data_IF_019481607777
#
_entry.id   IF_019481607777
#
_cell.length_a   1.000
_cell.length_b   1.000
_cell.length_c   1.000
_cell.angle_alpha   90.00
_cell.angle_beta   90.00
_cell.angle_gamma   90.00
#
_symmetry.space_group_name_H-M   'P 1'
#
loop_
_entity.id
_entity.type
_entity.pdbx_description
1 polymer ?
#
# COMPACT_ATOMS: atom_id res chain seq x y z
N UNK A 1 -8.40 -0.49 26.58
CA UNK A 1 -7.89 0.73 27.26
C UNK A 1 -7.03 1.71 26.07
N UNK A 2 -6.88 3.38 26.47
CA UNK A 2 -6.04 3.73 25.53
C UNK A 2 -4.99 4.12 25.68
N UNK A 3 -3.97 3.38 24.97
CA UNK A 3 -2.31 4.10 25.22
C UNK A 3 -1.74 5.25 24.79
N UNK A 4 -1.02 5.83 26.24
CA UNK A 4 -0.83 7.06 25.56
C UNK A 4 1.16 6.95 25.94
N UNK A 5 1.87 7.60 25.17
CA UNK A 5 3.33 7.46 25.39
C UNK A 5 3.73 8.64 26.32
N UNK A 6 4.99 8.68 26.70
CA UNK A 6 5.62 9.35 27.55
C UNK A 6 6.88 9.27 27.48
N UNK A 7 7.34 8.63 28.90
CA UNK A 7 8.67 7.78 28.48
C UNK A 7 8.64 6.44 27.93
N UNK A 8 7.49 5.95 28.11
CA UNK A 8 7.00 4.30 28.16
C UNK A 8 5.64 4.23 27.73
N UNK A 9 4.77 3.94 27.09
CA UNK A 9 3.56 3.18 26.73
C UNK A 9 2.54 3.08 28.45
N UNK A 10 1.72 4.25 28.40
CA UNK A 10 0.80 3.44 29.66
C UNK A 10 -0.47 3.23 29.05
N UNK A 11 -1.64 2.51 30.21
CA UNK A 11 -2.73 2.12 29.61
C UNK A 11 -3.90 3.02 30.78
N UNK A 12 -4.90 3.99 30.08
CA UNK A 12 -5.85 4.70 30.56
C UNK A 12 -6.46 3.36 31.42
N UNK A 13 -6.62 3.83 32.29
CA UNK A 13 -7.36 2.96 33.77
C UNK A 13 -6.80 2.14 34.46
N UNK A 14 -5.56 1.83 34.05
CA UNK A 14 -4.74 1.38 34.84
C UNK A 14 -4.87 1.60 36.44
N UNK A 15 -3.84 0.73 37.09
CA UNK A 15 -2.70 -0.42 36.71
C UNK A 15 -3.88 -1.93 36.32
N UNK A 16 -3.00 -2.25 35.31
CA UNK A 16 -3.49 -4.17 34.77
C UNK A 16 -2.58 -4.91 35.91
N UNK A 17 -2.88 -6.00 36.19
CA UNK A 17 -1.97 -6.79 36.81
C UNK A 17 -2.04 -8.27 36.02
N UNK A 18 -0.70 -8.77 35.95
CA UNK A 18 -1.10 -10.33 35.40
C UNK A 18 -1.96 -11.22 36.69
N UNK A 19 -2.70 -12.13 35.73
CA UNK A 19 -3.59 -13.37 36.40
C UNK A 19 -2.32 -14.20 37.40
N UNK A 20 -2.91 -14.60 38.16
CA UNK A 20 -2.12 -15.65 39.15
C UNK A 20 -1.95 -17.32 38.49
N UNK A 21 -2.51 -17.51 37.65
CA UNK A 21 -2.63 -18.85 36.92
C UNK A 21 -3.02 -18.00 35.36
N UNK A 22 -2.78 -19.08 34.19
CA UNK A 22 -3.16 -18.97 32.61
C UNK A 22 -2.09 -17.44 32.12
N UNK A 23 -2.91 -17.61 31.02
CA UNK A 23 -1.93 -16.71 29.93
C UNK A 23 -2.47 -15.70 29.04
N UNK A 24 -2.16 -14.17 28.97
CA UNK A 24 -2.72 -13.60 28.05
C UNK A 24 -2.20 -12.93 27.34
N UNK A 25 -3.75 -12.51 26.17
CA UNK A 25 -3.21 -12.22 24.84
C UNK A 25 -3.38 -10.73 24.61
N UNK A 26 -2.12 -10.22 23.78
CA UNK A 26 -2.25 -9.09 23.61
C UNK A 26 -2.38 -8.67 22.33
N UNK A 27 -3.02 -7.29 21.65
CA UNK A 27 -3.21 -7.17 21.15
C UNK A 27 -3.39 -5.69 20.57
N UNK A 28 -2.86 -4.83 19.91
CA UNK A 28 -2.58 -3.48 19.46
C UNK A 28 -2.93 -2.87 18.33
N UNK A 29 -3.32 -1.87 18.43
CA UNK A 29 -3.30 -1.03 16.27
C UNK A 29 -3.29 0.17 16.26
N UNK A 30 -3.07 1.00 15.70
CA UNK A 30 -2.62 2.63 15.57
C UNK A 30 -4.09 3.16 15.84
N UNK A 31 -4.69 4.27 16.61
CA UNK A 31 -5.84 5.05 16.86
C UNK A 31 -5.68 5.82 15.52
N UNK A 32 -6.76 5.51 15.30
CA UNK A 32 -7.64 5.86 13.49
C UNK A 32 -8.74 5.73 13.51
N UNK A 33 -9.51 7.07 13.09
CA UNK A 33 -11.16 7.08 13.13
C UNK A 33 -11.70 6.47 12.16
N UNK A 34 -11.14 6.06 11.01
CA UNK A 34 -11.52 5.00 10.24
C UNK A 34 -11.53 3.51 10.97
N UNK A 35 -10.71 2.99 11.60
CA UNK A 35 -10.63 1.79 12.20
C UNK A 35 -11.71 1.59 13.38
N UNK A 36 -12.29 0.59 12.95
CA UNK A 36 -13.27 -0.29 14.30
C UNK A 36 -12.71 -1.03 14.79
N UNK A 37 -12.36 -1.73 16.46
CA UNK A 37 -12.19 -2.76 16.92
C UNK A 37 -13.28 -3.48 17.24
N UNK A 38 -13.15 -5.05 16.63
CA UNK A 38 -14.53 -6.08 17.38
C UNK A 38 -13.69 -6.79 18.03
N UNK A 39 -14.27 -7.24 19.11
CA UNK A 39 -14.16 -8.87 20.29
C UNK A 39 -15.20 -9.13 20.50
N UNK A 40 -16.43 -9.80 19.95
CA UNK A 40 -17.54 -10.60 20.57
C UNK A 40 -17.34 -11.56 21.55
N UNK A 41 -18.57 -12.49 22.80
CA UNK A 41 -18.43 -12.94 23.70
C UNK A 41 -17.68 -14.17 23.40
N UNK A 42 -17.80 -15.20 22.23
CA UNK A 42 -17.67 -16.55 21.09
C UNK A 42 -16.10 -16.18 20.84
N UNK A 43 -15.72 -14.87 20.35
CA UNK A 43 -14.31 -14.53 19.76
C UNK A 43 -13.13 -15.00 20.32
N UNK A 44 -12.57 -15.62 19.94
CA UNK A 44 -10.55 -16.51 20.46
C UNK A 44 -10.09 -14.82 20.28
N UNK A 45 -10.18 -14.07 19.51
CA UNK A 45 -9.29 -13.23 18.59
C UNK A 45 -10.09 -11.94 17.86
N UNK A 46 -9.90 -10.50 18.50
CA UNK A 46 -10.42 -9.98 17.86
C UNK A 46 -10.30 -9.42 16.33
N UNK A 47 -11.04 -8.50 15.83
CA UNK A 47 -11.10 -7.75 14.47
C UNK A 47 -11.22 -6.28 14.39
N UNK A 48 -10.21 -6.27 12.94
CA UNK A 48 -10.28 -4.59 13.00
C UNK A 48 -11.02 -4.19 11.64
N UNK A 49 -11.78 -3.48 11.46
CA UNK A 49 -12.39 -2.87 9.82
C UNK A 49 -11.74 -1.72 10.12
N UNK A 50 -11.51 -1.56 9.01
CA UNK A 50 -10.47 -0.08 8.33
C UNK A 50 -11.17 0.21 7.24
N UNK A 51 -11.20 1.38 7.15
CA UNK A 51 -11.42 2.22 5.59
C UNK A 51 -10.13 3.04 4.87
N UNK A 52 -9.72 2.84 4.32
CA UNK A 52 -8.82 3.49 3.16
C UNK A 52 -9.32 5.08 2.87
N UNK A 53 -8.63 5.85 3.17
CA UNK A 53 -8.59 7.54 2.77
C UNK A 53 -8.80 7.48 1.19
N UNK A 54 -10.06 8.20 0.71
CA UNK A 54 -9.59 8.48 -1.05
C UNK A 54 -8.24 9.05 -1.24
N UNK A 55 -8.18 10.12 -0.55
CA UNK A 55 -7.32 11.20 -0.32
C UNK A 55 -5.38 10.22 0.01
N UNK A 56 -5.08 10.29 -1.06
CA UNK A 56 -3.29 9.53 -0.50
C UNK A 56 -2.88 10.69 0.31
N UNK A 57 -2.86 11.74 0.71
CA UNK A 57 -2.44 12.67 1.63
C UNK A 57 -3.03 12.19 2.96
N UNK A 58 -3.67 11.84 3.05
CA UNK A 58 -4.13 11.60 4.21
C UNK A 58 -4.69 10.00 4.59
N UNK A 59 -3.88 9.24 3.53
CA UNK A 59 -4.02 7.92 4.04
C UNK A 59 -2.94 7.68 5.17
N UNK A 60 -3.26 6.40 5.71
CA UNK A 60 -2.17 6.26 7.04
C UNK A 60 -1.89 4.90 6.90
N UNK A 61 -0.85 4.99 7.13
CA UNK A 61 0.26 3.64 7.94
C UNK A 61 -0.33 2.89 8.42
N UNK A 62 -1.33 1.50 8.08
CA UNK A 62 -2.22 1.10 9.65
C UNK A 62 -1.00 -0.22 9.86
N UNK A 63 -0.82 0.29 11.21
CA UNK A 63 -0.09 -0.56 12.16
C UNK A 63 -0.87 -1.69 13.27
N UNK A 64 -0.73 -2.72 13.12
CA UNK A 64 -1.00 -3.92 14.20
C UNK A 64 0.04 -4.33 14.72
N UNK A 65 -0.34 -4.52 16.07
CA UNK A 65 0.79 -5.81 17.01
C UNK A 65 -0.27 -6.87 17.64
N UNK A 66 0.24 -7.76 17.87
CA UNK A 66 -0.07 -9.31 18.50
C UNK A 66 1.37 -10.14 19.63
N UNK A 67 0.68 -10.94 20.27
CA UNK A 67 1.25 -11.80 21.03
C UNK A 67 0.71 -12.13 21.86
N UNK A 68 0.35 -14.01 21.48
CA UNK A 68 -0.24 -14.78 21.98
C UNK A 68 0.54 -15.77 23.44
N UNK A 69 -0.86 -16.30 24.23
CA UNK A 69 -0.27 -17.23 25.48
C UNK A 69 0.89 -16.45 26.06
N UNK A 70 0.90 -15.00 26.17
CA UNK A 70 2.18 -14.56 27.16
C UNK A 70 1.67 -14.73 28.86
N UNK A 71 2.73 -15.50 29.39
CA UNK A 71 2.69 -15.49 30.93
C UNK A 71 3.69 -14.64 31.58
N UNK A 72 3.44 -14.51 33.08
CA UNK A 72 3.61 -13.65 34.13
C UNK A 72 4.87 -13.73 34.10
N UNK A 73 5.50 -12.30 33.73
CA UNK A 73 6.41 -11.80 33.45
C UNK A 73 7.41 -10.31 34.40
N UNK A 74 8.11 -10.50 34.79
CA UNK A 74 8.69 -9.12 35.39
C UNK A 74 9.05 -8.39 34.55
N UNK A 75 9.62 -8.70 32.73
CA UNK A 75 10.02 -8.04 32.29
C UNK A 75 8.33 -6.86 31.96
N UNK A 76 8.99 -6.23 30.72
CA UNK A 76 7.85 -5.00 30.23
C UNK A 76 7.40 -5.86 28.93
N UNK A 77 5.70 -5.98 28.18
CA UNK A 77 5.35 -6.14 27.80
C UNK A 77 5.86 -5.40 25.85
N UNK A 78 6.52 -6.09 25.17
CA UNK A 78 6.86 -5.64 24.03
C UNK A 78 6.03 -5.82 22.33
N UNK A 79 5.23 -4.97 22.49
CA UNK A 79 4.72 -5.20 21.32
C UNK A 79 5.08 -5.05 19.56
N UNK A 80 5.90 -5.87 18.96
CA UNK A 80 5.86 -5.37 17.59
C UNK A 80 5.21 -5.18 16.36
N UNK A 81 4.84 -3.93 16.36
CA UNK A 81 4.14 -3.75 15.04
C UNK A 81 4.54 -3.83 13.44
N UNK A 82 3.72 -4.26 13.00
CA UNK A 82 3.53 -4.85 11.75
C UNK A 82 2.49 -3.74 10.57
N UNK A 83 2.41 -3.49 9.68
CA UNK A 83 2.49 -2.74 8.56
C UNK A 83 1.16 -3.74 7.73
N UNK A 84 -0.19 -3.28 8.29
CA UNK A 84 -1.54 -4.02 7.58
C UNK A 84 -1.97 -4.22 6.53
N UNK A 85 -1.22 -3.01 5.94
CA UNK A 85 -1.84 -2.04 4.82
C UNK A 85 -0.36 -2.95 3.45
N UNK A 86 -0.63 -2.72 1.90
CA UNK A 86 0.42 -2.53 1.31
C UNK A 86 0.74 -1.20 0.43
N UNK A 87 1.96 -1.46 0.41
CA UNK A 87 2.65 0.77 -0.37
C UNK A 87 2.21 -0.40 -1.27
N UNK A 88 2.07 0.86 -2.30
CA UNK A 88 1.88 1.23 -3.88
C UNK A 88 2.56 2.30 -4.19
N UNK A 89 3.56 1.67 -5.03
CA UNK A 89 4.72 3.38 -5.40
C UNK A 89 4.49 3.14 -7.73
N UNK A 90 4.79 3.68 -7.74
CA UNK A 90 5.03 3.57 -9.59
C UNK A 90 6.84 4.29 -9.51
N UNK A 91 7.13 3.52 -11.41
CA UNK A 91 8.16 4.30 -11.43
C UNK A 91 7.86 4.50 -13.29
N UNK A 92 8.62 5.19 -13.57
CA UNK A 92 8.44 5.31 -15.17
C UNK A 92 9.56 5.38 -16.14
N UNK A 93 9.75 4.65 -17.37
CA UNK A 93 10.90 4.60 -18.59
C UNK A 93 9.87 4.65 -20.09
N UNK A 94 10.87 5.62 -20.73
CA UNK A 94 10.30 5.41 -22.05
C UNK A 94 10.39 4.14 -22.67
N UNK A 95 10.10 4.01 -23.91
CA UNK A 95 10.36 3.00 -24.61
C UNK A 95 11.54 3.24 -25.55
N UNK A 96 11.70 4.16 -25.86
CA UNK A 96 12.76 4.61 -26.86
C UNK A 96 13.70 5.45 -26.36
N UNK A 97 15.11 6.06 -26.86
CA UNK A 97 15.66 6.97 -26.48
C UNK A 97 15.53 8.58 -27.26
N UNK A 98 14.40 8.11 -28.02
CA UNK A 98 14.24 9.46 -28.91
C UNK A 98 12.73 10.45 -28.48
N UNK A 99 12.55 9.89 -27.07
CA UNK A 99 11.19 10.94 -27.00
C UNK A 99 11.50 10.93 -25.85
N UNK A 100 10.60 12.08 -25.36
CA UNK A 100 10.74 12.71 -24.09
C UNK A 100 8.71 12.62 -23.91
N UNK A 101 8.37 12.35 -22.06
CA UNK A 101 7.29 12.10 -22.02
C UNK A 101 7.46 13.14 -20.43
N UNK A 102 5.67 13.88 -20.38
CA UNK A 102 5.62 14.42 -18.88
C UNK A 102 4.21 13.27 -18.67
N UNK A 103 4.37 12.80 -17.18
CA UNK A 103 3.05 12.30 -16.53
C UNK A 103 2.27 13.58 -16.18
N UNK A 104 0.96 13.75 -16.62
CA UNK A 104 0.30 13.93 -15.87
C UNK A 104 -1.04 13.66 -14.64
N UNK A 105 -0.98 12.53 -15.00
CA UNK A 105 -2.01 11.58 -14.10
C UNK A 105 -1.47 10.25 -14.20
N UNK A 106 -1.45 9.61 -12.64
CA UNK A 106 -1.55 8.17 -12.60
C UNK A 106 -2.88 8.31 -11.66
N UNK A 107 -3.67 6.89 -11.60
CA UNK A 107 -4.54 5.97 -10.49
C UNK A 107 -4.59 4.60 -10.84
N UNK A 108 -5.00 4.08 -9.03
CA UNK A 108 -5.39 2.67 -8.84
C UNK A 108 -7.05 3.42 -9.17
N UNK A 109 -7.66 2.04 -9.63
CA UNK A 109 -9.08 1.84 -9.74
C UNK A 109 -9.22 0.70 -9.82
N UNK A 110 -10.71 0.40 -9.13
CA UNK A 110 -11.24 -1.20 -8.83
C UNK A 110 -10.45 -2.08 -7.84
N UNK A 111 -10.38 -1.25 -6.78
CA UNK A 111 -9.52 -1.87 -5.56
C UNK A 111 -10.32 -1.76 -4.34
N UNK A 112 -10.62 -2.70 -3.46
CA UNK A 112 -11.27 -2.09 -2.38
C UNK A 112 -10.39 -1.58 -1.43
N UNK A 113 -11.69 -0.32 -0.92
CA UNK A 113 -11.49 0.69 0.14
C UNK A 113 -11.73 0.29 1.54
N UNK A 114 -12.56 -0.98 1.53
CA UNK A 114 -12.43 -1.16 3.08
C UNK A 114 -12.06 -2.52 3.84
N UNK A 115 -12.17 -3.23 4.60
CA UNK A 115 -11.95 -4.94 5.17
C UNK A 115 -11.42 -4.71 6.30
N UNK A 116 -11.69 -6.03 6.77
CA UNK A 116 -11.88 -6.65 8.11
C UNK A 116 -10.24 -7.35 8.21
N UNK A 117 -9.43 -6.85 9.22
CA UNK A 117 -8.66 -7.52 9.66
C UNK A 117 -8.71 -8.36 10.62
N UNK A 118 -8.57 -10.21 10.75
CA UNK A 118 -7.95 -10.97 11.88
C UNK A 118 -7.24 -10.70 12.53
N UNK A 119 -7.22 -11.22 13.57
CA UNK A 119 -6.10 -11.42 14.14
C UNK A 119 -5.38 -13.04 14.73
N UNK A 120 -6.29 -14.08 13.80
CA UNK A 120 -6.34 -14.78 14.01
C UNK A 120 -5.64 -15.53 13.04
N UNK A 121 -5.42 -15.40 11.84
CA UNK A 121 -4.70 -15.34 11.01
C UNK A 121 -3.82 -14.37 10.18
N UNK A 122 -3.79 -12.88 10.84
CA UNK A 122 -3.19 -11.88 10.16
C UNK A 122 -3.89 -11.33 8.76
N UNK A 123 -4.86 -11.77 8.08
CA UNK A 123 -5.10 -11.40 6.87
C UNK A 123 -6.29 -10.44 6.72
N UNK A 124 -6.69 -9.66 5.66
CA UNK A 124 -8.10 -8.88 5.58
C UNK A 124 -8.45 -9.92 5.06
N UNK A 125 -10.06 -9.92 5.30
CA UNK A 125 -11.22 -10.21 4.56
C UNK A 125 -11.87 -8.97 4.12
N UNK A 126 -11.54 -8.58 2.62
CA UNK A 126 -11.55 -7.37 1.97
C UNK A 126 -13.47 -7.05 1.64
N UNK A 127 -13.54 -5.95 2.18
CA UNK A 127 -14.99 -5.60 1.79
C UNK A 127 -15.22 -3.88 1.25
N UNK A 128 -16.22 -3.87 0.80
CA UNK A 128 -16.81 -1.92 0.59
C UNK A 128 -16.69 -2.35 -1.48
N UNK A 129 -16.67 -0.74 -1.91
CA UNK A 129 -16.82 -0.19 -2.95
C UNK A 129 -15.34 -0.30 -3.46
N UNK A 130 -15.60 -0.39 -4.94
CA UNK A 130 -14.02 -0.36 -5.86
C UNK A 130 -13.64 1.45 -5.50
N UNK A 131 -12.50 1.51 -5.13
CA UNK A 131 -12.19 2.75 -4.85
C UNK A 131 -11.26 3.63 -5.88
N UNK A 132 -10.67 4.57 -5.96
CA UNK A 132 -10.38 5.54 -6.83
C UNK A 132 -8.91 6.15 -6.11
N UNK A 133 -7.95 5.70 -6.51
CA UNK A 133 -6.85 6.35 -5.97
C UNK A 133 -5.97 6.58 -6.65
N UNK A 134 -5.43 8.49 -6.61
CA UNK A 134 -4.56 9.25 -7.69
C UNK A 134 -3.34 8.96 -6.84
N UNK A 135 -2.79 8.54 -7.81
CA UNK A 135 -0.64 8.46 -7.01
C UNK A 135 -0.34 9.77 -6.73
N UNK A 136 0.19 10.34 -6.13
CA UNK A 136 0.56 11.59 -5.93
C UNK A 136 2.20 11.77 -6.72
N UNK A 137 2.37 12.56 -7.88
CA UNK A 137 3.39 12.67 -8.64
C UNK A 137 3.76 13.96 -8.50
N UNK A 138 4.92 14.82 -8.78
CA UNK A 138 5.09 15.88 -9.80
C UNK A 138 4.48 16.11 -10.34
N UNK A 139 4.14 17.69 -10.62
CA UNK A 139 2.99 18.72 -12.02
C UNK A 139 4.02 17.93 -13.12
N UNK A 140 3.32 17.37 -13.85
CA UNK A 140 3.89 16.96 -15.47
C UNK A 140 5.20 16.50 -15.00
N UNK A 141 5.60 14.94 -14.03
CA UNK A 141 6.70 14.36 -14.10
C UNK A 141 7.38 13.93 -15.11
N UNK A 142 8.47 14.73 -15.53
CA UNK A 142 9.06 14.24 -16.68
C UNK A 142 10.17 12.63 -16.70
N UNK A 143 9.91 11.83 -17.89
CA UNK A 143 10.37 10.49 -17.93
C UNK A 143 10.58 11.26 -19.25
N UNK A 144 12.22 10.38 -19.91
CA UNK A 144 12.96 10.72 -20.70
C UNK A 144 14.41 9.48 -21.08
N UNK A 145 14.40 8.87 -22.52
CA UNK A 145 14.60 7.63 -22.67
C UNK A 145 14.26 6.46 -21.91
N UNK A 146 14.94 5.30 -21.99
CA UNK A 146 14.77 3.59 -21.54
C UNK A 146 15.05 3.86 -20.23
N UNK A 147 15.63 4.75 -19.17
CA UNK A 147 16.29 4.20 -17.72
C UNK A 147 15.16 4.55 -16.81
N UNK A 148 14.50 3.59 -15.80
CA UNK A 148 13.58 3.84 -14.66
C UNK A 148 13.82 4.95 -14.19
N UNK A 149 12.94 5.58 -13.95
CA UNK A 149 12.80 7.07 -13.21
C UNK A 149 11.49 6.83 -12.31
N UNK A 150 11.86 6.88 -10.71
CA UNK A 150 10.97 6.83 -10.08
C UNK A 150 10.08 8.15 -9.69
N UNK A 151 9.04 8.07 -9.27
CA UNK A 151 8.13 9.05 -9.59
C UNK A 151 7.26 9.57 -8.07
N UNK A 152 8.06 8.69 -7.23
CA UNK A 152 7.79 8.93 -5.51
C UNK A 152 7.87 10.66 -5.17
N UNK A 153 7.12 10.85 -4.30
CA UNK A 153 6.78 12.05 -3.61
C UNK A 153 7.25 12.03 -2.55
N UNK A 154 7.23 12.83 -1.90
CA UNK A 154 7.12 13.28 0.23
C UNK A 154 6.15 12.37 0.47
N UNK A 155 5.24 11.58 0.99
CA UNK A 155 4.34 11.19 1.33
C UNK A 155 3.07 10.49 0.48
N UNK A 156 4.08 10.14 -0.52
CA UNK A 156 3.50 9.90 -2.33
C UNK A 156 2.93 8.83 -2.10
N UNK A 157 3.26 7.64 -1.46
CA UNK A 157 2.81 6.54 -1.40
C UNK A 157 2.03 5.44 -1.18
N UNK A 158 1.11 5.08 -2.04
CA UNK A 158 -0.31 4.94 -1.94
C UNK A 158 -0.66 3.69 -0.49
N UNK A 159 -1.58 3.87 0.28
CA UNK A 159 -1.32 2.49 1.35
C UNK A 159 -2.49 1.84 1.48
N UNK A 160 -2.52 0.88 0.45
CA UNK A 160 -4.20 0.23 -0.23
C UNK A 160 -3.81 -0.75 0.81
N UNK A 161 -5.04 -1.80 0.35
CA UNK A 161 -5.80 -2.36 1.33
C UNK A 161 -5.24 -3.83 0.11
N UNK A 162 -4.34 -5.09 0.95
CA UNK A 162 -3.53 -6.35 0.60
C UNK A 162 -5.28 -7.24 -0.04
N UNK A 163 -4.89 -7.53 -1.22
CA UNK A 163 -6.48 -7.96 -2.19
C UNK A 163 -6.06 -8.78 -3.05
N UNK A 164 -6.60 -9.84 -4.00
CA UNK A 164 -5.92 -10.47 -4.99
C UNK A 164 -6.94 -9.52 -5.96
N UNK A 165 -6.38 -9.11 -7.34
CA UNK A 165 -6.31 -8.40 -8.16
C UNK A 165 -7.63 -9.01 -9.14
N UNK A 166 -9.25 -8.31 -9.23
CA UNK A 166 -10.03 -8.50 -10.14
C UNK A 166 -10.21 -8.21 -11.89
N UNK A 167 -10.87 -8.42 -11.98
CA UNK A 167 -11.69 -7.79 -13.45
C UNK A 167 -11.70 -6.17 -13.99
N UNK A 168 -11.93 -5.90 -12.56
CA UNK A 168 -12.11 -4.45 -12.24
C UNK A 168 -10.81 -3.61 -12.06
N UNK A 169 -10.28 -4.25 -11.49
CA UNK A 169 -8.58 -3.85 -10.81
C UNK A 169 -7.56 -3.25 -12.22
N UNK A 170 -7.90 -2.25 -11.78
CA UNK A 170 -6.53 -1.21 -13.31
C UNK A 170 -5.79 0.30 -12.56
N UNK A 171 -4.72 -0.04 -13.52
CA UNK A 171 -3.89 1.74 -13.45
C UNK A 171 -4.31 2.59 -14.74
N UNK A 172 -4.99 3.38 -14.44
CA UNK A 172 -5.18 4.63 -14.94
C UNK A 172 -3.99 5.64 -15.25
N UNK A 173 -3.72 6.39 -16.84
CA UNK A 173 -2.08 6.91 -16.75
C UNK A 173 -2.75 7.97 -18.21
N UNK A 174 -2.17 9.22 -17.93
CA UNK A 174 -2.32 9.95 -18.90
C UNK A 174 -0.99 10.71 -18.88
N UNK A 175 -0.36 11.03 -20.10
CA UNK A 175 1.17 11.36 -20.21
C UNK A 175 0.90 12.44 -21.62
N UNK A 176 1.80 13.45 -21.75
CA UNK A 176 2.19 14.02 -23.10
C UNK A 176 3.66 13.12 -23.53
N UNK A 177 3.63 13.60 -25.27
CA UNK A 177 4.55 12.60 -25.72
C UNK A 177 5.21 13.98 -26.36
N UNK A 178 6.77 14.06 -26.42
CA UNK A 178 7.43 15.46 -27.32
C UNK A 178 8.71 14.43 -28.20
N UNK A 179 9.32 15.61 -29.25
CA UNK A 179 10.25 14.97 -29.35
C UNK A 179 11.44 14.96 -29.05
N UNK A 180 12.61 14.94 -29.50
CA UNK A 180 14.00 15.50 -29.03
C UNK A 180 13.87 17.11 -28.82
N UNK A 181 13.56 17.17 -30.09
CA UNK A 181 13.35 19.42 -29.57
C UNK A 181 12.19 19.99 -28.83
N UNK A 182 11.68 18.98 -27.90
CA UNK A 182 10.47 19.34 -26.63
C UNK A 182 9.02 20.28 -27.33
N UNK A 183 9.13 19.45 -29.11
CA UNK A 183 7.50 20.11 -29.39
C UNK A 183 6.81 18.49 -29.18
N UNK A 184 5.50 18.97 -28.94
CA UNK A 184 4.57 18.47 -28.29
C UNK A 184 4.03 17.34 -29.48
N UNK A 185 4.30 16.00 -29.71
CA UNK A 185 4.01 15.26 -30.89
C UNK A 185 2.03 14.79 -31.05
N UNK A 186 2.54 14.40 -29.34
CA UNK A 186 1.34 13.54 -29.42
C UNK A 186 0.43 13.86 -27.44
N UNK A 187 -0.52 13.22 -27.32
CA UNK A 187 -0.95 13.16 -25.71
C UNK A 187 -1.59 11.27 -25.65
N UNK A 188 -1.10 11.04 -24.78
CA UNK A 188 -2.03 10.04 -24.00
C UNK A 188 -3.10 9.87 -23.27
N UNK A 189 -4.61 9.57 -23.00
CA UNK A 189 -5.02 10.47 -22.13
C UNK A 189 -6.23 8.99 -21.50
N UNK A 190 -6.24 8.73 -20.35
CA UNK A 190 -6.85 7.83 -19.63
C UNK A 190 -6.37 5.93 -20.22
N UNK A 191 -5.11 5.77 -20.13
CA UNK A 191 -4.61 4.85 -20.94
C UNK A 191 -5.33 3.73 -19.78
N UNK A 192 -6.23 2.72 -19.72
CA UNK A 192 -6.36 1.90 -18.97
C UNK A 192 -5.27 0.64 -18.82
N UNK A 193 -5.12 0.32 -17.87
CA UNK A 193 -3.95 -1.08 -17.62
C UNK A 193 -4.42 -1.74 -16.96
N UNK A 194 -4.94 -3.21 -17.14
CA UNK A 194 -5.60 -4.26 -16.57
C UNK A 194 -4.26 -4.78 -15.61
N UNK A 195 -5.07 -4.73 -13.91
CA UNK A 195 -4.36 -5.40 -13.22
C UNK A 195 -4.93 -7.06 -12.94
N UNK A 196 -5.70 -7.34 -13.81
CA UNK A 196 -6.21 -8.93 -13.69
C UNK A 196 -5.14 -9.59 -13.96
N UNK A 197 -5.35 -10.63 -13.12
CA UNK A 197 -4.35 -12.21 -13.02
C UNK A 197 -2.67 -11.58 -12.65
N UNK A 198 -2.40 -10.33 -12.64
CA UNK A 198 -1.29 -9.99 -11.83
C UNK A 198 -1.47 -10.15 -10.33
N UNK A 199 -0.10 -10.68 -9.98
CA UNK A 199 0.17 -10.86 -8.28
C UNK A 199 -0.72 -10.38 -7.43
N UNK A 200 -1.51 -11.12 -6.44
CA UNK A 200 -1.80 -10.24 -5.11
C UNK A 200 -1.34 -9.54 -4.11
N UNK A 201 -2.05 -8.25 -3.96
CA UNK A 201 -0.83 -7.64 -2.55
C UNK A 201 -1.28 -7.99 -1.45
N UNK A 202 0.09 -8.48 -0.75
CA UNK A 202 0.27 -8.80 0.91
C UNK A 202 0.10 -7.80 1.61
N UNK A 203 -0.29 -8.13 2.88
CA UNK A 203 -0.17 -7.31 3.92
C UNK A 203 1.46 -7.45 4.31
N UNK A 204 1.60 -6.06 4.65
CA UNK A 204 3.25 -5.44 5.01
C UNK A 204 4.22 -5.73 4.13
N UNK A 205 3.72 -5.60 2.60
CA UNK A 205 4.55 -5.36 1.63
C UNK A 205 4.51 -4.28 0.81
N UNK A 206 5.61 -3.57 -0.02
CA UNK A 206 6.07 -2.96 -0.75
C UNK A 206 5.70 -3.40 -2.39
N UNK A 207 4.77 -2.90 -3.05
CA UNK A 207 4.76 -3.12 -4.73
C UNK A 207 4.93 -1.96 -5.41
N UNK A 208 5.58 -2.18 -6.11
CA UNK A 208 6.26 -1.03 -7.32
C UNK A 208 5.64 -1.24 -8.88
N UNK A 209 5.36 -0.69 -9.67
CA UNK A 209 4.47 -0.85 -10.70
C UNK A 209 5.54 0.31 -11.80
N UNK A 210 6.10 -0.38 -12.62
CA UNK A 210 7.40 0.14 -13.59
C UNK A 210 5.72 0.41 -14.62
N UNK A 211 6.15 1.64 -15.48
CA UNK A 211 5.57 2.11 -16.49
C UNK A 211 6.26 1.81 -17.63
N UNK A 212 5.99 1.72 -18.79
CA UNK A 212 7.15 2.16 -20.20
C UNK A 212 5.81 2.77 -21.33
N UNK A 213 6.22 4.08 -21.36
CA UNK A 213 5.64 5.20 -22.15
C UNK A 213 6.22 5.15 -23.51
N UNK A 214 4.98 4.96 -24.75
CA UNK A 214 5.35 5.05 -26.26
C UNK A 214 4.40 6.28 -26.53
N UNK A 215 4.76 6.20 -28.39
CA UNK A 215 4.12 7.28 -28.93
C UNK A 215 2.97 6.82 -30.00
N UNK A 216 2.53 5.62 -30.08
CA UNK A 216 1.63 5.20 -30.70
C UNK A 216 0.48 4.76 -30.04
N UNK A 217 0.40 5.30 -28.54
CA UNK A 217 0.13 4.94 -27.49
C UNK A 217 0.46 4.48 -26.18
N UNK A 218 0.24 4.21 -25.16
CA UNK A 218 0.98 3.16 -24.26
C UNK A 218 0.51 1.68 -24.30
N UNK A 219 2.26 0.90 -24.76
CA UNK A 219 2.17 -0.50 -24.01
C UNK A 219 2.79 -0.89 -22.73
N UNK A 220 2.60 -1.38 -22.03
CA UNK A 220 3.22 -2.07 -20.89
C UNK A 220 4.17 -3.26 -20.78
N UNK A 221 5.34 -2.97 -20.83
CA UNK A 221 6.32 -4.03 -20.11
C UNK A 221 6.18 -4.55 -18.81
N UNK A 222 5.44 -4.98 -18.22
CA UNK A 222 5.43 -5.38 -16.85
C UNK A 222 6.09 -6.22 -16.01
N UNK A 223 6.59 -5.88 -14.78
CA UNK A 223 7.18 -6.81 -13.70
C UNK A 223 6.58 -6.03 -12.23
N UNK A 224 5.67 -6.10 -12.13
CA UNK A 224 5.30 -5.65 -10.42
C UNK A 224 6.91 -6.29 -9.48
N UNK A 225 7.41 -5.83 -9.00
CA UNK A 225 8.03 -6.50 -8.05
C UNK A 225 7.10 -6.36 -6.80
N UNK A 226 7.69 -7.29 -5.49
CA UNK A 226 6.98 -7.61 -4.40
C UNK A 226 8.05 -7.74 -3.43
N UNK A 227 8.32 -6.86 -2.48
CA UNK A 227 9.47 -6.41 -1.31
C UNK A 227 8.62 -7.19 -0.26
N UNK A 228 9.37 -6.98 1.07
CA UNK A 228 9.28 -6.68 2.40
C UNK A 228 9.00 -5.28 2.56
N UNK A 229 8.33 -4.69 3.52
CA UNK A 229 8.17 -3.30 3.66
C UNK A 229 9.33 -3.03 4.78
N UNK A 230 10.08 -4.49 5.76
CA UNK A 230 11.46 -4.13 6.57
C UNK A 230 12.29 -3.50 5.86
N UNK A 231 12.85 -3.94 4.44
CA UNK A 231 14.02 -3.26 3.96
C UNK A 231 13.79 -2.59 2.94
N UNK A 232 15.23 -1.84 2.89
CA UNK A 232 14.86 -0.56 1.68
C UNK A 232 15.33 -1.49 -0.22
N UNK A 233 15.17 -2.80 0.08
CA UNK A 233 14.85 -3.06 -1.32
C UNK A 233 13.72 -3.02 -2.18
N UNK A 234 13.88 -1.90 -2.87
CA UNK A 234 13.20 -1.84 -4.18
C UNK A 234 14.02 -2.32 -5.56
N UNK A 235 14.40 -3.86 -5.74
CA UNK A 235 15.03 -3.85 -6.86
C UNK A 235 14.42 -4.42 -8.10
N UNK A 236 14.75 -3.54 -8.73
CA UNK A 236 14.03 -3.07 -10.05
C UNK A 236 13.81 -4.94 -10.89
N UNK A 237 12.59 -5.33 -10.53
CA UNK A 237 12.74 -6.59 -11.54
C UNK A 237 12.27 -6.92 -12.79
N UNK A 238 13.60 -7.19 -13.69
CA UNK A 238 13.32 -7.16 -15.23
C UNK A 238 11.95 -8.22 -15.67
N UNK A 239 11.71 -7.79 -17.11
CA UNK A 239 10.33 -8.80 -17.30
C UNK A 239 11.03 -10.05 -17.85
N UNK A 240 10.40 -11.21 -18.43
CA UNK A 240 10.67 -12.15 -18.75
C UNK A 240 11.25 -11.78 -20.38
N UNK A 241 12.82 -11.98 -20.89
CA UNK A 241 12.43 -12.17 -22.19
C UNK A 241 11.71 -12.76 -22.98
N UNK A 242 11.05 -12.39 -24.35
CA UNK A 242 10.20 -12.27 -25.58
C UNK A 242 10.64 -13.25 -25.69
#
# INVERSE_FOLDING_TARGET
>A
AIATYTTKWDLTGGPYYWPFNGNVQFFAHATDASSKYELKDSDIYPTITYTINDDASKQKDFVVAQLYNQKKTENDVKLSFLHALTQVNFSAKGSNNNLKYTISSISIEGVANTGTYSFADSTWSVTGKAGIYTYPIADNAPVSGTTISDLDQAKGALMLMPQAMTTDSKIKISYNVYNATDVKIDAVTDAVISLNNTAAWGVGKKVRYTLTLSSEGATISFAPEVGNWSTSDDTPVAPPAE
#
